data_IF_329034656388
#
_entry.id   IF_329034656388
#
_cell.length_a   1.000
_cell.length_b   1.000
_cell.length_c   1.000
_cell.angle_alpha   90.00
_cell.angle_beta   90.00
_cell.angle_gamma   90.00
#
_symmetry.space_group_name_H-M   'P 1'
#
loop_
_entity.id
_entity.type
_entity.pdbx_description
1 polymer ?
#
# COMPACT_ATOMS: atom_id res chain seq x y z
N UNK A 1 -19.81 -33.33 29.77
CA UNK A 1 -18.81 -33.18 28.99
C UNK A 1 -19.00 -31.55 28.18
N UNK A 2 -20.46 -31.80 27.69
CA UNK A 2 -20.81 -30.54 27.00
C UNK A 2 -20.53 -29.40 27.34
N UNK A 3 -20.68 -29.15 28.90
CA UNK A 3 -20.77 -27.87 29.54
C UNK A 3 -18.99 -27.14 29.77
N UNK A 4 -18.06 -28.42 29.93
CA UNK A 4 -17.00 -28.00 29.93
C UNK A 4 -16.66 -28.01 28.22
N UNK A 5 -16.90 -28.22 27.61
CA UNK A 5 -16.42 -28.01 25.86
C UNK A 5 -17.17 -26.48 25.67
N UNK A 6 -18.24 -25.84 26.18
CA UNK A 6 -18.76 -25.15 25.72
C UNK A 6 -18.69 -23.74 26.50
N UNK A 7 -17.99 -23.66 27.78
CA UNK A 7 -16.74 -22.79 28.60
C UNK A 7 -15.04 -22.70 27.70
N UNK A 8 -14.89 -24.23 27.40
CA UNK A 8 -13.32 -23.77 26.54
C UNK A 8 -14.21 -23.08 25.57
N UNK A 9 -15.19 -23.19 24.68
CA UNK A 9 -14.88 -22.37 23.18
C UNK A 9 -15.33 -20.96 23.92
N UNK A 10 -15.91 -20.38 24.90
CA UNK A 10 -16.40 -19.31 25.02
C UNK A 10 -14.97 -18.63 25.62
N UNK A 11 -14.17 -18.99 26.47
CA UNK A 11 -13.13 -18.85 26.58
C UNK A 11 -11.82 -18.34 25.83
N UNK A 12 -11.91 -19.72 24.67
CA UNK A 12 -11.04 -19.64 23.44
C UNK A 12 -11.47 -17.99 22.40
N UNK A 13 -12.81 -18.17 22.60
CA UNK A 13 -13.11 -16.52 22.02
C UNK A 13 -12.57 -15.14 22.56
N UNK A 14 -13.20 -15.12 23.85
CA UNK A 14 -12.64 -14.30 24.50
C UNK A 14 -11.28 -13.90 24.24
N UNK A 15 -10.27 -14.79 24.08
CA UNK A 15 -9.02 -14.55 24.51
C UNK A 15 -8.49 -13.93 22.75
N UNK A 16 -9.56 -14.56 21.90
CA UNK A 16 -8.42 -14.06 20.34
C UNK A 16 -9.41 -12.66 20.30
N UNK A 17 -10.77 -12.55 20.51
CA UNK A 17 -11.11 -11.06 20.88
C UNK A 17 -10.03 -10.09 21.65
N UNK A 18 -9.64 -10.48 22.61
CA UNK A 18 -9.27 -9.55 23.34
C UNK A 18 -7.36 -9.18 22.58
N UNK A 19 -6.75 -10.47 21.68
CA UNK A 19 -5.76 -10.13 20.81
C UNK A 19 -5.94 -9.49 19.70
N UNK A 20 -6.89 -9.55 19.28
CA UNK A 20 -7.54 -8.76 17.92
C UNK A 20 -7.51 -7.58 18.37
N UNK A 21 -8.07 -6.73 19.13
CA UNK A 21 -7.89 -5.69 20.04
C UNK A 21 -6.94 -5.31 20.35
N UNK A 22 -5.72 -5.70 20.90
CA UNK A 22 -4.39 -5.83 21.11
C UNK A 22 -3.86 -5.29 19.92
N UNK A 23 -3.70 -6.13 18.93
CA UNK A 23 -3.08 -6.12 17.26
C UNK A 23 -3.67 -3.95 16.87
N UNK A 24 -5.27 -4.15 16.88
CA UNK A 24 -5.45 -2.81 16.22
C UNK A 24 -5.00 -1.36 17.18
N UNK A 25 -4.83 -1.04 18.24
CA UNK A 25 -4.26 -0.57 19.13
C UNK A 25 -3.03 -0.35 18.95
N UNK A 26 -2.21 -1.51 18.67
CA UNK A 26 -0.77 -1.35 18.25
C UNK A 26 -0.58 -0.51 16.98
N UNK A 27 -1.73 -1.02 15.97
CA UNK A 27 -1.86 -0.56 14.57
C UNK A 27 -1.98 0.93 14.61
N UNK A 28 -2.43 1.20 15.09
CA UNK A 28 -3.02 2.69 15.44
C UNK A 28 -1.84 3.29 16.42
N UNK A 29 -1.22 3.17 17.19
CA UNK A 29 -0.06 3.63 17.99
C UNK A 29 0.92 3.74 17.00
N UNK A 30 1.57 3.03 15.97
CA UNK A 30 2.40 2.49 14.96
C UNK A 30 2.19 3.89 13.61
N UNK A 31 0.75 3.68 13.56
CA UNK A 31 0.34 4.64 12.37
C UNK A 31 0.80 6.29 13.03
N UNK A 32 0.13 6.38 14.15
CA UNK A 32 0.30 8.20 14.69
C UNK A 32 2.25 8.38 14.45
N UNK A 33 3.23 7.24 15.14
CA UNK A 33 4.38 7.59 15.30
C UNK A 33 4.80 7.52 13.61
N UNK A 34 4.85 6.94 12.69
CA UNK A 34 5.16 6.95 11.38
C UNK A 34 4.42 8.21 10.68
N UNK A 35 3.32 9.06 11.34
CA UNK A 35 3.24 10.13 10.38
C UNK A 35 3.61 11.25 11.01
N UNK A 36 3.62 11.39 12.16
CA UNK A 36 4.34 12.64 13.12
C UNK A 36 6.03 12.43 12.15
N UNK A 37 6.22 12.14 11.67
CA UNK A 37 7.57 11.94 10.95
C UNK A 37 7.37 12.34 9.40
N UNK A 38 6.50 12.23 8.97
CA UNK A 38 6.19 12.15 7.25
C UNK A 38 5.88 13.50 7.32
N UNK A 39 6.41 14.06 6.66
CA UNK A 39 6.39 15.11 5.43
C UNK A 39 5.05 15.13 4.38
N UNK A 40 4.36 16.28 4.53
CA UNK A 40 3.21 16.11 3.48
C UNK A 40 3.75 15.74 1.76
N UNK A 41 3.24 15.26 1.09
CA UNK A 41 3.83 14.77 0.01
C UNK A 41 3.88 16.26 -0.90
N UNK A 42 4.90 15.87 -1.95
CA UNK A 42 4.48 17.50 -2.76
C UNK A 42 3.65 17.15 -3.61
N UNK A 43 2.88 18.64 -3.70
CA UNK A 43 1.84 18.17 -4.91
C UNK A 43 2.19 18.60 -6.19
N UNK A 44 1.87 17.90 -7.35
CA UNK A 44 2.07 17.76 -8.63
C UNK A 44 0.51 18.46 -9.69
N UNK A 45 0.75 19.31 -10.45
CA UNK A 45 -0.29 19.55 -11.00
C UNK A 45 -0.36 18.81 -12.48
N UNK A 46 -1.61 19.08 -13.24
CA UNK A 46 -1.68 18.00 -14.50
C UNK A 46 -0.37 18.96 -15.41
N UNK A 47 0.29 18.34 -16.13
CA UNK A 47 1.20 19.08 -17.39
C UNK A 47 2.42 19.27 -16.49
N UNK A 48 2.63 19.36 -15.43
CA UNK A 48 4.41 19.06 -14.95
C UNK A 48 4.87 18.00 -15.47
N UNK A 49 6.35 18.44 -15.57
CA UNK A 49 7.34 17.69 -16.29
C UNK A 49 8.20 16.76 -14.82
N UNK A 50 7.83 15.58 -14.69
CA UNK A 50 8.79 15.32 -13.71
C UNK A 50 9.72 13.87 -13.58
N UNK A 51 10.85 13.92 -13.43
CA UNK A 51 11.89 12.72 -13.59
C UNK A 51 11.12 11.48 -12.52
N UNK A 52 11.48 10.54 -13.10
CA UNK A 52 11.23 8.98 -12.35
C UNK A 52 12.86 8.66 -11.75
N UNK A 53 13.25 7.96 -10.42
CA UNK A 53 13.84 7.25 -10.34
C UNK A 53 13.83 5.94 -10.79
N UNK A 54 15.32 5.99 -11.28
CA UNK A 54 15.23 4.24 -11.95
C UNK A 54 15.66 3.43 -10.85
N UNK A 55 16.05 3.32 -9.65
CA UNK A 55 15.97 3.35 -8.80
C UNK A 55 15.52 1.28 -8.56
N UNK A 56 14.24 1.68 -9.07
CA UNK A 56 13.48 -0.02 -8.58
C UNK A 56 12.75 0.11 -10.09
N UNK A 57 13.24 0.19 -11.37
CA UNK A 57 12.54 0.32 -12.68
C UNK A 57 14.27 -0.74 -13.33
N UNK A 58 13.20 -1.81 -13.86
CA UNK A 58 14.48 -2.43 -14.67
C UNK A 58 14.80 -1.79 -16.04
N UNK A 59 16.19 -1.48 -16.22
CA UNK A 59 16.67 -0.85 -17.37
C UNK A 59 17.19 -2.18 -18.30
N UNK A 60 17.00 -1.99 -19.48
CA UNK A 60 17.36 -2.85 -20.36
C UNK A 60 19.11 -2.87 -20.60
N UNK A 61 19.84 -2.49 -19.93
CA UNK A 61 21.22 -1.80 -19.80
C UNK A 61 21.55 -3.74 -18.77
N UNK A 62 23.08 -3.90 -19.12
CA UNK A 62 23.19 -5.16 -19.17
C UNK A 62 23.89 -5.25 -17.13
N UNK A 63 23.81 -3.45 -16.79
CA UNK A 63 24.62 -3.37 -15.79
C UNK A 63 24.00 -2.27 -14.95
N UNK A 64 23.79 -1.96 -14.14
CA UNK A 64 22.83 -0.96 -12.80
C UNK A 64 24.22 0.32 -12.90
N UNK A 65 25.49 0.20 -13.22
CA UNK A 65 26.86 1.08 -12.96
C UNK A 65 26.30 1.68 -13.93
N UNK A 66 26.00 1.28 -15.42
CA UNK A 66 25.73 2.05 -16.39
C UNK A 66 24.53 2.54 -16.89
N UNK A 67 23.36 2.34 -15.91
CA UNK A 67 22.52 2.69 -16.27
C UNK A 67 21.85 4.03 -15.61
N UNK A 68 20.68 4.71 -16.37
CA UNK A 68 20.51 6.20 -16.06
C UNK A 68 19.84 6.17 -14.16
N UNK A 69 19.82 7.17 -13.73
CA UNK A 69 19.55 7.29 -12.56
C UNK A 69 18.36 8.03 -12.29
N UNK A 70 18.12 8.49 -13.19
CA UNK A 70 16.72 9.47 -13.68
C UNK A 70 16.71 9.30 -14.66
N UNK A 71 14.85 8.63 -14.64
CA UNK A 71 14.48 8.68 -16.41
C UNK A 71 13.82 9.91 -16.70
N UNK A 72 13.93 10.52 -18.06
CA UNK A 72 13.61 11.45 -18.45
C UNK A 72 12.18 11.80 -17.95
N UNK A 73 11.62 13.45 -18.67
CA UNK A 73 10.72 14.05 -17.92
C UNK A 73 9.30 13.73 -18.50
N UNK A 74 8.81 13.02 -17.88
CA UNK A 74 6.92 12.55 -17.96
C UNK A 74 5.90 13.47 -17.90
N UNK A 75 5.18 13.74 -18.45
CA UNK A 75 4.13 14.30 -18.28
C UNK A 75 3.19 13.34 -17.16
N UNK A 76 2.89 14.55 -16.06
CA UNK A 76 1.80 13.83 -14.88
C UNK A 76 0.57 13.70 -16.10
N UNK A 77 -0.02 12.60 -15.84
CA UNK A 77 -1.55 12.12 -16.02
C UNK A 77 -2.17 12.84 -14.64
N UNK A 78 -3.15 13.02 -14.95
CA UNK A 78 -4.41 13.52 -13.93
C UNK A 78 -4.23 13.02 -12.69
N UNK A 79 -4.30 13.43 -11.51
CA UNK A 79 -4.33 13.17 -10.14
C UNK A 79 -5.20 12.06 -10.06
N UNK A 80 -5.09 10.83 -9.78
CA UNK A 80 -5.40 9.80 -9.19
C UNK A 80 -5.38 9.79 -7.77
N UNK A 81 -6.61 10.38 -7.12
CA UNK A 81 -6.90 10.39 -5.67
C UNK A 81 -6.20 8.96 -5.07
N UNK A 82 -5.39 7.83 -6.05
CA UNK A 82 -4.47 7.05 -5.20
C UNK A 82 -3.29 7.45 -5.54
N UNK A 83 -2.36 8.12 -4.42
CA UNK A 83 -1.02 8.29 -4.63
C UNK A 83 0.04 6.70 -5.76
N UNK A 84 -0.23 6.60 -6.41
CA UNK A 84 0.17 5.69 -7.59
C UNK A 84 -0.48 5.82 -8.55
N UNK A 85 -0.36 6.43 -9.70
CA UNK A 85 -0.78 6.35 -10.73
C UNK A 85 0.89 6.27 -11.33
N UNK A 86 1.49 5.28 -12.25
CA UNK A 86 2.51 5.22 -13.19
C UNK A 86 2.20 6.85 -14.06
N UNK A 87 3.29 7.34 -13.71
CA UNK A 87 3.17 8.63 -15.51
C UNK A 87 3.21 7.50 -16.51
N UNK A 88 2.93 8.26 -17.52
CA UNK A 88 2.71 7.46 -18.92
C UNK A 88 4.31 7.03 -19.26
N UNK A 89 4.46 6.04 -18.79
CA UNK A 89 5.93 5.82 -19.34
C UNK A 89 5.74 4.74 -20.51
N UNK A 90 6.87 4.85 -21.13
CA UNK A 90 7.02 3.84 -22.36
C UNK A 90 6.78 2.70 -22.60
N UNK A 91 5.48 2.27 -23.29
CA UNK A 91 5.24 0.71 -23.20
C UNK A 91 6.79 -0.68 -23.07
N UNK A 92 7.34 -0.33 -23.87
CA UNK A 92 9.02 -1.05 -23.06
C UNK A 92 9.06 -1.29 -21.73
N UNK A 93 8.57 -0.65 -20.73
CA UNK A 93 9.19 -0.45 -19.67
C UNK A 93 8.67 -1.15 -18.81
N UNK A 94 8.92 -2.65 -17.94
CA UNK A 94 8.37 -3.42 -17.87
C UNK A 94 8.66 -2.94 -15.93
N UNK A 95 7.93 -2.46 -15.58
CA UNK A 95 7.90 -2.17 -13.67
C UNK A 95 7.10 -3.65 -12.76
N UNK A 96 7.69 -4.09 -12.44
CA UNK A 96 7.75 -5.74 -11.77
C UNK A 96 6.47 -4.86 -10.52
N UNK A 97 5.10 -5.49 -10.17
CA UNK A 97 3.97 -5.13 -9.38
C UNK A 97 5.39 -5.96 -7.70
N UNK A 98 4.99 -4.71 -6.86
CA UNK A 98 5.03 -4.84 -5.79
C UNK A 98 5.40 -6.21 -4.94
N UNK A 99 6.19 -7.21 -5.05
CA UNK A 99 6.33 -8.50 -4.58
C UNK A 99 6.08 -8.87 -3.24
N UNK A 100 4.94 -8.37 -2.62
CA UNK A 100 3.97 -8.53 -1.35
C UNK A 100 2.48 -9.51 -2.39
N UNK A 101 2.70 -10.83 -0.87
CA UNK A 101 1.19 -11.13 -1.55
C UNK A 101 -0.12 -10.78 -0.89
N UNK A 102 -0.76 -10.06 -2.13
CA UNK A 102 -1.87 -9.47 -1.81
C UNK A 102 -2.70 -10.53 -0.52
N UNK A 103 -2.27 -9.91 0.62
CA UNK A 103 -3.40 -10.50 1.60
C UNK A 103 -4.37 -10.00 1.32
N UNK A 104 -5.66 -10.81 0.97
CA UNK A 104 -7.15 -10.15 0.36
C UNK A 104 -7.57 -10.00 2.26
N UNK A 105 -7.38 -8.58 2.32
CA UNK A 105 -8.38 -7.93 3.44
C UNK A 105 -9.61 -7.78 2.75
N UNK A 106 -10.55 -8.66 3.96
CA UNK A 106 -12.13 -9.42 3.43
C UNK A 106 -12.89 -7.89 3.32
N UNK A 107 -13.36 -8.05 2.10
CA UNK A 107 -14.77 -6.47 1.77
C UNK A 107 -15.53 -7.24 2.98
N UNK A 108 -15.70 -6.23 3.98
CA UNK A 108 -16.65 -6.03 5.00
C UNK A 108 -17.26 -4.77 4.46
N UNK A 109 -18.58 -5.23 3.92
CA UNK A 109 -20.12 -4.52 3.82
C UNK A 109 -19.94 -3.11 2.65
N UNK A 110 -20.76 -3.38 1.84
CA UNK A 110 -21.67 -2.51 1.68
C UNK A 110 -22.67 -1.98 2.83
N UNK A 111 -22.76 -0.86 3.38
CA UNK A 111 -23.52 -0.45 4.14
C UNK A 111 -24.17 1.63 3.43
N UNK A 112 -25.10 1.25 3.03
CA UNK A 112 -25.57 2.57 2.46
C UNK A 112 -26.13 2.36 1.18
N UNK A 113 -26.87 1.54 0.74
CA UNK A 113 -28.62 2.34 -0.24
C UNK A 113 -29.52 1.57 -0.77
N UNK A 114 -30.29 2.18 0.59
CA UNK A 114 -31.81 1.48 0.17
C UNK A 114 -32.12 1.84 -1.67
N UNK A 115 -32.41 0.97 -1.98
CA UNK A 115 -33.76 0.86 -3.29
C UNK A 115 -35.23 1.23 -2.78
#
# INVERSE_FOLDING_TARGET
>A
MEEIHILTQFTLLKILLLESYQQKSNINRFKRYADKSRASPPVFNPGDMVWLSSKNIKSTRPTKKLSERWLGPFSNLEESQYSCLPPQAPISMEVHPPSFPYFPFGTSQDINNPK
#
